data_IF_206270957314
#
_entry.id   IF_206270957314
#
_cell.length_a   1.000
_cell.length_b   1.000
_cell.length_c   1.000
_cell.angle_alpha   90.00
_cell.angle_beta   90.00
_cell.angle_gamma   90.00
#
_symmetry.space_group_name_H-M   'P 1'
#
loop_
_entity.id
_entity.type
_entity.pdbx_description
1 polymer ?
#
# COMPACT_ATOMS: atom_id res chain seq x y z
N UNK A 1 -18.71 36.80 -5.70
CA UNK A 1 -17.92 36.17 -4.67
C UNK A 1 -17.54 35.36 -4.34
N UNK A 2 -19.26 34.85 -3.33
CA UNK A 2 -19.54 33.48 -2.71
C UNK A 2 -18.89 32.27 -3.56
N UNK A 3 -19.12 32.27 -4.63
CA UNK A 3 -19.35 31.13 -5.82
C UNK A 3 -17.41 30.57 -5.92
N UNK A 4 -16.57 31.57 -5.53
CA UNK A 4 -15.21 31.32 -6.15
C UNK A 4 -14.87 30.58 -4.99
N UNK A 5 -15.22 31.11 -3.27
CA UNK A 5 -14.75 30.47 -1.83
C UNK A 5 -14.81 29.06 -1.99
N UNK A 6 -16.18 28.73 -2.31
CA UNK A 6 -16.84 26.92 -2.99
C UNK A 6 -15.74 26.49 -3.70
N UNK A 7 -15.61 26.99 -4.80
CA UNK A 7 -14.71 26.31 -6.02
C UNK A 7 -13.20 25.94 -5.05
N UNK A 8 -12.81 26.53 -4.34
CA UNK A 8 -11.65 26.29 -3.54
C UNK A 8 -11.54 25.56 -2.37
N UNK A 9 -12.76 25.57 -1.59
CA UNK A 9 -12.84 24.54 -0.95
C UNK A 9 -13.12 22.95 -1.29
N UNK A 10 -13.73 22.87 -2.50
CA UNK A 10 -13.78 21.61 -2.92
C UNK A 10 -12.64 21.18 -3.47
N UNK A 11 -11.55 21.64 -4.28
CA UNK A 11 -10.42 21.57 -4.34
C UNK A 11 -9.04 21.20 -3.17
N UNK A 12 -9.27 21.47 -2.43
CA UNK A 12 -8.77 21.26 -0.97
C UNK A 12 -9.28 20.17 -0.17
N UNK A 13 -10.08 19.67 -0.86
CA UNK A 13 -10.86 18.60 -0.14
C UNK A 13 -10.04 16.97 -0.73
N UNK A 14 -9.65 17.56 -1.85
CA UNK A 14 -8.94 16.56 -2.58
C UNK A 14 -7.68 15.79 -2.53
N UNK A 15 -6.88 16.79 -2.28
CA UNK A 15 -5.89 17.40 -1.48
C UNK A 15 -5.01 16.53 -0.41
N UNK A 16 -5.89 15.78 0.40
CA UNK A 16 -5.61 15.06 1.44
C UNK A 16 -6.55 13.92 1.94
N UNK A 17 -6.79 12.90 0.76
CA UNK A 17 -7.32 12.07 0.32
C UNK A 17 -5.55 10.77 0.55
N UNK A 18 -5.66 10.34 2.02
CA UNK A 18 -4.51 9.66 2.57
C UNK A 18 -5.11 8.46 2.67
N UNK A 19 -4.34 7.18 2.20
CA UNK A 19 -4.51 5.98 1.99
C UNK A 19 -5.06 5.46 3.34
N UNK A 20 -6.34 4.64 3.32
CA UNK A 20 -6.30 3.86 4.29
C UNK A 20 -6.00 2.89 4.78
N UNK A 21 -4.85 2.23 4.90
CA UNK A 21 -4.14 1.04 5.01
C UNK A 21 -5.35 -0.08 6.10
N UNK A 22 -5.57 0.54 6.83
CA UNK A 22 -6.16 0.25 8.22
C UNK A 22 -7.38 -0.78 7.79
N UNK A 23 -7.88 -0.07 6.40
CA UNK A 23 -9.72 -1.00 5.62
C UNK A 23 -8.87 -1.72 4.95
N UNK A 24 -8.06 -1.82 4.61
CA UNK A 24 -6.82 -3.00 3.02
C UNK A 24 -7.02 -4.40 4.24
N UNK A 25 -7.54 -5.87 3.82
CA UNK A 25 -7.03 -6.84 4.41
C UNK A 25 -5.62 -7.29 4.69
N UNK A 26 -5.12 -8.27 5.15
CA UNK A 26 -3.80 -8.50 5.08
C UNK A 26 -3.18 -8.75 3.59
N UNK A 27 -4.09 -9.88 3.06
CA UNK A 27 -3.64 -10.06 1.40
C UNK A 27 -2.99 -8.84 0.40
N UNK A 28 -4.29 -8.27 0.33
CA UNK A 28 -4.14 -6.60 -0.06
C UNK A 28 -2.77 -5.61 0.03
N UNK A 29 -2.68 -5.86 1.61
CA UNK A 29 -1.11 -5.18 1.94
C UNK A 29 0.38 -6.12 1.20
N UNK A 30 -0.38 -7.10 1.29
CA UNK A 30 1.46 -7.91 1.25
C UNK A 30 1.14 -7.76 -0.70
N UNK A 31 0.00 -7.97 -1.71
CA UNK A 31 -0.13 -7.73 -2.69
C UNK A 31 0.66 -6.50 -3.40
N UNK A 32 0.28 -5.51 -2.40
CA UNK A 32 0.93 -4.14 -3.34
C UNK A 32 1.98 -3.59 -2.57
N UNK A 33 3.21 -4.65 -2.01
CA UNK A 33 4.52 -5.04 -1.47
C UNK A 33 5.49 -3.88 -2.69
N UNK A 34 5.95 -2.78 -2.80
CA UNK A 34 7.09 -2.36 -3.91
C UNK A 34 5.97 -1.65 -4.78
N UNK A 35 4.76 -1.24 -4.73
CA UNK A 35 3.95 -0.43 -5.49
C UNK A 35 3.23 0.82 -5.09
N UNK A 36 3.98 1.34 -3.44
CA UNK A 36 3.52 1.74 -2.93
C UNK A 36 3.96 3.09 -2.24
N UNK A 37 3.52 4.72 -2.54
CA UNK A 37 4.34 5.96 -2.79
C UNK A 37 4.71 6.27 -2.28
N UNK A 38 6.25 6.86 -2.09
CA UNK A 38 6.80 6.87 -1.07
C UNK A 38 6.25 8.29 0.15
N UNK A 39 5.38 8.47 -0.13
CA UNK A 39 4.52 9.85 0.42
C UNK A 39 4.08 8.88 1.74
N UNK A 40 3.60 7.71 1.49
CA UNK A 40 2.51 6.85 2.09
C UNK A 40 3.36 5.41 2.33
N UNK A 41 4.48 5.08 2.27
CA UNK A 41 5.13 4.02 2.75
C UNK A 41 5.45 3.84 4.33
N UNK A 42 5.40 4.98 5.24
CA UNK A 42 6.20 5.01 6.73
C UNK A 42 4.33 4.71 6.99
N UNK A 43 3.58 4.90 6.45
CA UNK A 43 2.15 4.62 6.65
C UNK A 43 1.39 3.03 6.38
N UNK A 44 2.11 3.02 5.44
CA UNK A 44 1.80 1.16 5.00
C UNK A 44 2.76 0.06 5.51
N UNK A 45 3.95 0.38 6.28
CA UNK A 45 4.92 -0.36 6.42
C UNK A 45 4.61 -0.12 8.17
N UNK A 46 3.96 1.06 8.83
CA UNK A 46 3.40 0.94 9.92
C UNK A 46 2.19 -0.09 10.04
N UNK A 47 1.43 -0.52 9.53
CA UNK A 47 0.14 -1.21 9.41
C UNK A 47 0.78 -2.84 9.21
N UNK A 48 1.21 -2.76 8.32
CA UNK A 48 2.02 -4.06 8.17
C UNK A 48 2.32 -4.83 9.27
N UNK A 49 3.36 -3.76 9.98
CA UNK A 49 4.48 -4.30 11.28
C UNK A 49 3.33 -4.67 12.32
N UNK A 50 1.95 -4.20 12.15
CA UNK A 50 1.33 -4.16 13.39
C UNK A 50 0.55 -5.50 12.85
N UNK A 51 0.24 -5.96 11.83
CA UNK A 51 -0.32 -7.42 11.15
C UNK A 51 0.65 -8.56 11.72
N UNK A 52 1.95 -8.48 11.15
CA UNK A 52 3.41 -9.15 11.24
C UNK A 52 2.82 -10.01 12.36
N UNK A 53 2.32 -9.73 13.95
CA UNK A 53 2.31 -10.90 14.33
C UNK A 53 0.74 -11.90 14.59
N UNK A 54 0.20 -11.12 13.54
CA UNK A 54 -1.22 -11.69 13.33
C UNK A 54 -1.29 -12.48 12.25
N UNK A 55 -0.45 -12.37 10.83
CA UNK A 55 -0.53 -13.32 9.94
C UNK A 55 -0.59 -14.89 10.36
N UNK A 56 -1.64 -15.39 9.52
CA UNK A 56 -1.72 -16.98 9.43
C UNK A 56 -0.12 -16.86 8.45
N UNK A 57 0.16 -18.16 8.80
CA UNK A 57 1.82 -18.90 7.80
C UNK A 57 1.55 -19.21 6.67
N UNK A 58 0.25 -18.97 5.87
CA UNK A 58 0.32 -18.71 4.22
C UNK A 58 0.66 -17.04 4.46
N UNK A 59 -0.48 -16.24 4.90
CA UNK A 59 0.17 -14.96 4.93
C UNK A 59 1.64 -14.15 4.78
N UNK A 60 2.38 -15.40 6.11
CA UNK A 60 4.08 -15.13 6.15
C UNK A 60 4.73 -14.86 5.42
N UNK A 61 4.26 -16.45 4.85
CA UNK A 61 4.88 -17.00 3.48
C UNK A 61 5.01 -16.34 2.21
N UNK A 62 3.75 -15.35 2.05
CA UNK A 62 3.11 -14.56 1.08
C UNK A 62 4.34 -13.16 1.03
N UNK A 63 4.03 -12.59 2.68
CA UNK A 63 4.93 -11.76 2.62
C UNK A 63 6.09 -11.68 2.67
N UNK A 64 7.07 -12.71 3.13
CA UNK A 64 8.17 -12.60 3.13
C UNK A 64 8.86 -13.20 1.65
N UNK A 65 8.13 -13.54 0.33
CA UNK A 65 7.99 -14.10 -0.90
C UNK A 65 8.32 -12.73 -1.44
N UNK A 66 6.93 -11.93 -1.43
CA UNK A 66 6.43 -10.25 -2.21
C UNK A 66 8.14 -9.61 -1.20
N UNK A 67 8.87 -9.37 -0.03
CA UNK A 67 9.88 -8.32 0.24
C UNK A 67 11.02 -8.72 -0.43
N UNK A 68 11.31 -10.11 -0.98
CA UNK A 68 12.43 -10.40 -1.28
C UNK A 68 12.03 -10.06 -2.92
N UNK A 69 11.21 -10.07 -3.72
CA UNK A 69 10.57 -9.78 -5.47
C UNK A 69 11.20 -8.38 -5.46
N UNK A 70 10.04 -7.57 -3.64
CA UNK A 70 10.57 -6.10 -4.10
C UNK A 70 11.68 -6.07 -4.25
N UNK A 71 13.14 -6.60 -3.34
CA UNK A 71 14.23 -5.95 -3.43
C UNK A 71 15.02 -6.57 -4.58
N UNK A 72 14.58 -7.51 -5.27
CA UNK A 72 15.35 -8.33 -6.38
C UNK A 72 13.85 -8.03 -7.76
N UNK A 73 13.61 -7.63 -8.38
CA UNK A 73 12.36 -6.83 -9.46
C UNK A 73 12.42 -7.67 -10.00
N UNK A 74 13.36 -8.58 -10.82
CA UNK A 74 13.73 -9.43 -12.20
C UNK A 74 13.50 -11.08 -12.04
N UNK A 75 12.98 -11.28 -10.62
CA UNK A 75 12.58 -12.40 -10.85
C UNK A 75 10.44 -12.35 -11.30
N UNK A 76 9.68 -11.36 -10.71
CA UNK A 76 8.63 -11.20 -11.23
C UNK A 76 8.08 -11.03 -12.99
N UNK A 77 8.81 -10.76 -13.89
CA UNK A 77 8.98 -10.66 -15.22
C UNK A 77 8.85 -12.30 -15.52
N UNK A 78 9.51 -12.92 -15.28
CA UNK A 78 9.98 -14.70 -15.41
C UNK A 78 8.51 -15.72 -15.29
N UNK A 79 8.02 -15.02 -14.40
CA UNK A 79 7.16 -16.42 -13.73
C UNK A 79 5.35 -15.67 -14.68
N UNK A 80 5.19 -14.63 -14.67
CA UNK A 80 4.30 -13.87 -15.32
C UNK A 80 4.03 -14.19 -16.75
N UNK A 81 5.28 -14.51 -17.55
CA UNK A 81 5.12 -14.87 -19.06
C UNK A 81 5.31 -16.90 -19.49
N UNK A 82 5.29 -17.02 -18.77
CA UNK A 82 4.80 -18.69 -18.75
C UNK A 82 3.56 -19.05 -18.87
#
# INVERSE_FOLDING_TARGET
>A
MKKIFLMGLLVAGFAFAKENYSEMSTQELIEIIGFVDEKDKSAFFKELDFRIPKMTVNEKTQYEKRLNEDKNPKEKQIEDEE
#
